data_IF_325374582530
#
_entry.id   IF_325374582530
#
_cell.length_a   1.000
_cell.length_b   1.000
_cell.length_c   1.000
_cell.angle_alpha   90.00
_cell.angle_beta   90.00
_cell.angle_gamma   90.00
#
_symmetry.space_group_name_H-M   'P 1'
#
loop_
_entity.id
_entity.type
_entity.pdbx_description
1 polymer ?
#
# COMPACT_ATOMS: atom_id res chain seq x y z
N UNK A 1 -65.19 -3.59 -9.09
CA UNK A 1 -63.69 -4.28 -9.90
C UNK A 1 -62.46 -3.25 -9.24
N UNK A 2 -61.71 -3.73 -8.00
CA UNK A 2 -60.55 -3.38 -7.88
C UNK A 2 -59.26 -3.89 -8.13
N UNK A 3 -58.90 -3.20 -9.07
CA UNK A 3 -57.39 -3.23 -9.53
C UNK A 3 -55.72 -2.70 -8.37
N UNK A 4 -55.64 -4.06 -7.58
CA UNK A 4 -54.55 -3.63 -7.03
C UNK A 4 -53.35 -3.71 -8.03
N UNK A 5 -52.12 -2.80 -7.83
CA UNK A 5 -51.62 -2.28 -8.81
C UNK A 5 -49.90 -2.48 -7.70
N UNK A 6 -49.65 -3.99 -7.69
CA UNK A 6 -48.50 -4.25 -6.99
C UNK A 6 -47.32 -3.62 -7.35
N UNK A 7 -47.09 -2.35 -6.87
CA UNK A 7 -45.01 -2.04 -7.56
C UNK A 7 -44.03 -2.58 -7.18
N UNK A 8 -43.39 -3.63 -7.59
CA UNK A 8 -42.05 -4.41 -7.21
C UNK A 8 -41.38 -3.37 -7.22
N UNK A 9 -41.11 -3.34 -6.37
CA UNK A 9 -39.83 -2.13 -5.84
C UNK A 9 -38.68 -3.28 -5.68
N UNK A 10 -37.41 -2.65 -6.75
CA UNK A 10 -36.08 -3.31 -6.78
C UNK A 10 -35.38 -2.96 -6.53
N UNK A 11 -34.43 -3.59 -4.97
CA UNK A 11 -33.87 -3.62 -3.80
C UNK A 11 -32.84 -3.46 -4.33
N UNK A 12 -31.99 -2.69 -5.35
CA UNK A 12 -30.17 -2.83 -5.49
C UNK A 12 -29.68 -3.14 -4.31
N UNK A 13 -29.20 -3.98 -3.85
CA UNK A 13 -28.22 -4.59 -3.16
C UNK A 13 -26.48 -3.83 -3.35
N UNK A 14 -26.37 -2.76 -2.96
CA UNK A 14 -25.09 -2.37 -3.00
C UNK A 14 -23.96 -3.04 -2.27
N UNK A 15 -23.60 -4.09 -2.30
CA UNK A 15 -22.19 -4.69 -1.85
C UNK A 15 -21.13 -3.18 -1.77
N UNK A 16 -20.99 -2.97 -0.56
CA UNK A 16 -19.51 -2.23 -0.27
C UNK A 16 -18.58 -3.18 -0.63
N UNK A 17 -17.64 -2.67 -1.51
CA UNK A 17 -16.18 -3.75 -1.59
C UNK A 17 -15.43 -3.24 -0.65
N UNK A 18 -14.95 -4.06 0.45
CA UNK A 18 -14.07 -3.55 1.58
C UNK A 18 -12.59 -3.42 0.68
N UNK A 19 -12.32 -2.02 0.63
CA UNK A 19 -10.68 -2.02 0.44
C UNK A 19 -9.63 -2.90 1.36
N UNK A 20 -8.42 -3.04 0.49
CA UNK A 20 -7.72 -4.10 0.80
C UNK A 20 -6.93 -3.43 2.01
N UNK A 21 -6.69 -3.62 3.04
CA UNK A 21 -5.63 -3.02 4.17
C UNK A 21 -4.40 -2.78 3.65
N UNK A 22 -3.88 -1.53 3.96
CA UNK A 22 -2.96 -0.80 3.46
C UNK A 22 -1.91 -0.88 4.67
N UNK A 23 -0.49 -1.63 5.11
CA UNK A 23 0.30 -1.22 5.72
C UNK A 23 1.29 -0.20 5.28
N UNK A 24 2.25 0.46 6.05
CA UNK A 24 2.70 1.76 6.09
C UNK A 24 4.20 1.96 6.69
N UNK A 25 5.29 1.76 6.07
CA UNK A 25 6.62 1.54 7.36
C UNK A 25 7.52 1.52 6.56
N UNK A 26 8.78 1.60 7.28
CA UNK A 26 10.15 1.62 6.08
C UNK A 26 10.51 0.14 6.00
N UNK A 27 11.19 -0.36 5.07
CA UNK A 27 11.21 -1.90 4.63
C UNK A 27 12.67 -2.03 5.87
N UNK A 28 13.09 -2.99 6.29
CA UNK A 28 14.10 -3.38 7.16
C UNK A 28 14.82 -4.50 6.71
N UNK A 29 14.27 -5.10 5.94
CA UNK A 29 15.36 -6.68 5.10
C UNK A 29 13.49 -7.07 3.98
N UNK A 30 14.61 -7.30 3.10
CA UNK A 30 14.25 -7.69 1.85
C UNK A 30 14.87 -9.30 1.45
N UNK A 31 13.79 -10.64 1.00
CA UNK A 31 14.37 -12.03 0.84
C UNK A 31 15.14 -11.47 -0.27
N UNK A 32 16.17 -12.27 0.09
CA UNK A 32 17.69 -12.52 -1.23
C UNK A 32 17.01 -13.14 -2.47
N UNK A 33 15.91 -13.87 -2.25
CA UNK A 33 14.75 -14.69 -3.23
C UNK A 33 13.64 -13.81 -4.10
N UNK A 34 13.24 -12.54 -3.42
CA UNK A 34 12.91 -11.66 -3.62
C UNK A 34 11.34 -11.84 -3.57
N UNK A 35 10.99 -13.21 -2.43
CA UNK A 35 9.88 -13.39 -2.22
C UNK A 35 8.72 -12.76 -1.23
N UNK A 36 9.33 -11.66 -0.34
CA UNK A 36 9.02 -11.46 0.68
C UNK A 36 9.79 -9.90 1.14
N UNK A 37 9.40 -8.80 1.70
CA UNK A 37 9.80 -7.52 2.63
C UNK A 37 9.63 -7.57 3.77
N UNK A 38 9.87 -6.99 4.74
CA UNK A 38 9.51 -6.90 5.81
C UNK A 38 9.72 -5.46 6.48
N UNK A 39 8.63 -5.09 6.34
CA UNK A 39 7.88 -3.67 6.95
C UNK A 39 8.10 -3.78 8.74
N UNK A 40 9.06 -2.54 9.17
CA UNK A 40 8.59 -1.93 10.33
C UNK A 40 7.48 -0.66 10.79
N UNK A 41 6.68 -1.15 10.73
CA UNK A 41 5.51 -0.37 10.63
C UNK A 41 5.18 0.70 11.85
N UNK A 42 4.91 1.91 12.21
CA UNK A 42 4.31 2.12 13.20
C UNK A 42 3.38 2.19 13.57
N UNK A 43 2.66 1.28 14.46
CA UNK A 43 1.46 1.15 15.32
C UNK A 43 1.24 1.81 16.55
N UNK A 44 -0.36 2.26 16.71
CA UNK A 44 -0.83 2.80 17.71
C UNK A 44 -0.30 2.29 18.88
N UNK A 45 0.46 3.43 19.47
CA UNK A 45 1.12 3.11 20.83
C UNK A 45 0.22 3.23 22.12
N UNK A 46 1.11 2.83 23.21
CA UNK A 46 0.03 2.98 24.49
C UNK A 46 -0.03 4.23 24.47
N UNK A 47 -1.34 5.18 25.68
CA UNK A 47 -2.06 6.53 25.76
C UNK A 47 -0.19 7.41 26.72
N UNK A 48 -0.10 7.93 26.21
CA UNK A 48 1.08 8.20 26.74
C UNK A 48 2.42 8.03 26.53
N UNK A 49 2.70 6.91 25.66
CA UNK A 49 3.76 6.18 25.79
C UNK A 49 4.46 6.29 23.77
N UNK A 50 5.56 5.89 23.59
CA UNK A 50 6.49 6.03 22.30
C UNK A 50 4.82 5.06 21.38
N UNK A 51 4.96 5.21 20.15
CA UNK A 51 4.40 4.56 18.76
C UNK A 51 5.33 3.37 19.02
N UNK A 52 4.48 2.21 18.78
CA UNK A 52 4.99 0.70 18.64
C UNK A 52 5.41 0.53 17.16
N UNK A 53 7.02 -0.19 17.19
CA UNK A 53 7.46 -0.66 15.87
C UNK A 53 6.85 -1.76 15.93
N UNK A 54 5.75 -2.13 14.54
CA UNK A 54 5.36 -3.58 14.37
C UNK A 54 6.05 -4.19 13.11
N UNK A 55 7.21 -5.12 13.66
CA UNK A 55 7.41 -5.85 11.96
C UNK A 55 6.24 -6.73 11.52
N UNK A 56 6.25 -6.71 10.18
CA UNK A 56 4.98 -7.24 9.17
C UNK A 56 6.23 -7.93 7.85
N UNK A 57 6.20 -8.91 7.76
CA UNK A 57 6.56 -10.10 7.24
C UNK A 57 5.44 -9.92 6.06
N UNK A 58 5.55 -9.37 4.27
CA UNK A 58 4.63 -9.47 3.61
C UNK A 58 5.88 -9.86 2.01
N UNK A 59 4.69 -11.30 2.04
CA UNK A 59 4.66 -12.08 0.33
C UNK A 59 4.49 -11.23 -0.62
N UNK A 60 5.41 -11.40 -1.57
CA UNK A 60 5.82 -10.80 -3.29
C UNK A 60 5.35 -11.75 -4.26
N UNK A 61 4.21 -11.72 -4.28
CA UNK A 61 3.88 -12.99 -5.66
C UNK A 61 4.08 -12.31 -6.94
N UNK A 62 4.21 -12.75 -8.31
CA UNK A 62 5.11 -12.64 -9.63
C UNK A 62 3.55 -11.64 -10.06
N UNK A 63 2.48 -11.25 -9.35
CA UNK A 63 1.01 -10.26 -9.85
C UNK A 63 1.08 -9.04 -8.76
N UNK A 64 1.76 -9.20 -7.68
CA UNK A 64 2.13 -7.83 -7.26
C UNK A 64 2.93 -6.92 -8.04
N UNK A 65 2.03 -5.60 -8.38
CA UNK A 65 2.64 -4.19 -8.58
C UNK A 65 3.26 -3.55 -7.40
N UNK A 66 4.54 -3.08 -8.66
CA UNK A 66 5.90 -2.37 -7.46
C UNK A 66 5.95 -1.19 -8.33
N UNK A 67 5.74 -0.30 -7.54
CA UNK A 67 5.81 0.76 -8.15
C UNK A 67 7.17 1.76 -7.26
N UNK A 68 7.83 2.80 -7.47
CA UNK A 68 8.43 4.12 -7.46
C UNK A 68 7.65 5.04 -7.22
N UNK A 69 7.48 5.89 -6.49
CA UNK A 69 7.00 7.19 -6.80
C UNK A 69 7.83 8.18 -6.40
N UNK A 70 8.23 9.21 -7.23
CA UNK A 70 9.47 10.00 -6.63
C UNK A 70 9.28 11.55 -7.09
N UNK A 71 9.27 12.31 -6.75
CA UNK A 71 9.23 14.03 -6.83
C UNK A 71 9.71 14.02 -8.26
N UNK A 72 8.42 14.75 -9.30
CA UNK A 72 8.62 15.07 -10.48
C UNK A 72 9.85 15.97 -10.53
N UNK A 73 10.82 16.21 -11.60
CA UNK A 73 11.66 17.00 -12.21
C UNK A 73 10.81 18.10 -11.82
N UNK A 74 11.21 19.05 -11.84
CA UNK A 74 10.41 20.94 -11.64
C UNK A 74 10.25 20.84 -13.38
N UNK A 75 9.45 20.34 -13.69
CA UNK A 75 8.57 20.69 -15.38
C UNK A 75 7.38 21.67 -15.26
N UNK A 76 7.46 22.95 -15.95
CA UNK A 76 5.76 23.21 -16.18
C UNK A 76 5.36 22.97 -16.55
N UNK A 77 5.39 21.42 -17.04
CA UNK A 77 3.93 20.62 -18.25
C UNK A 77 3.05 20.46 -16.76
N UNK A 78 3.00 19.87 -15.82
CA UNK A 78 2.04 19.35 -14.77
C UNK A 78 1.30 20.62 -13.84
N UNK A 79 1.99 21.84 -14.09
CA UNK A 79 1.37 23.05 -12.99
C UNK A 79 1.54 22.97 -11.58
N UNK A 80 1.55 22.00 -11.03
CA UNK A 80 2.01 21.68 -9.50
C UNK A 80 3.43 21.55 -9.31
N UNK A 81 4.00 22.12 -8.41
CA UNK A 81 5.28 22.58 -7.42
C UNK A 81 5.25 21.25 -6.64
N UNK A 82 6.34 20.33 -7.13
CA UNK A 82 6.34 18.85 -5.86
C UNK A 82 5.27 17.92 -6.26
N UNK A 83 4.93 17.34 -7.36
CA UNK A 83 3.91 16.26 -7.48
C UNK A 83 4.71 15.07 -7.54
N UNK A 84 4.47 14.02 -6.91
CA UNK A 84 5.10 12.36 -7.58
C UNK A 84 4.31 12.13 -8.70
N UNK A 85 5.57 11.32 -9.63
CA UNK A 85 5.01 10.48 -9.85
C UNK A 85 5.65 8.85 -9.39
N UNK A 86 4.55 7.97 -10.22
CA UNK A 86 4.68 6.77 -10.04
C UNK A 86 5.29 5.88 -11.30
N UNK A 87 6.48 5.37 -11.19
CA UNK A 87 7.31 4.39 -12.17
C UNK A 87 7.16 2.84 -11.46
N UNK A 88 6.89 2.00 -12.39
CA UNK A 88 7.10 0.43 -12.20
C UNK A 88 8.83 0.27 -11.97
N UNK A 89 9.16 -0.82 -10.76
CA UNK A 89 10.09 -1.34 -10.59
C UNK A 89 10.15 -2.77 -10.21
N UNK A 90 11.56 -3.77 -10.67
CA UNK A 90 11.48 -4.79 -10.46
C UNK A 90 11.75 -5.21 -8.68
N UNK A 91 11.31 -6.14 -8.15
CA UNK A 91 11.33 -6.83 -6.83
C UNK A 91 12.61 -6.40 -6.16
N UNK A 92 13.86 -6.65 -7.20
CA UNK A 92 15.46 -6.45 -7.19
C UNK A 92 15.58 -5.35 -7.02
N UNK A 93 15.06 -4.16 -7.41
CA UNK A 93 14.70 -2.50 -6.41
C UNK A 93 14.72 -2.21 -5.56
N UNK A 94 13.70 -3.32 -5.10
CA UNK A 94 13.52 -3.24 -3.06
C UNK A 94 14.62 -3.18 -2.43
N UNK A 95 14.89 -2.51 -1.12
CA UNK A 95 15.82 -2.30 -0.49
C UNK A 95 15.77 -1.76 1.39
N UNK A 96 16.19 -2.61 1.95
CA UNK A 96 16.32 -2.11 3.45
C UNK A 96 16.62 -0.15 3.00
N UNK A 97 15.32 0.33 4.19
CA UNK A 97 15.64 1.65 4.25
C UNK A 97 14.39 3.00 2.80
N UNK A 98 13.83 1.71 2.52
CA UNK A 98 13.00 2.80 1.68
C UNK A 98 11.66 2.90 2.96
N UNK A 99 11.00 4.00 2.51
CA UNK A 99 9.82 3.76 2.76
C UNK A 99 8.54 3.29 2.25
N UNK A 100 7.83 2.22 1.86
CA UNK A 100 6.69 1.92 1.54
C UNK A 100 5.55 1.80 1.86
N UNK A 101 4.21 2.04 1.26
CA UNK A 101 2.90 1.07 1.58
C UNK A 101 2.98 0.29 0.46
N UNK A 102 2.10 -0.46 1.71
CA UNK A 102 1.63 -1.87 1.09
C UNK A 102 -0.10 -2.23 0.53
N UNK A 103 -0.23 -2.55 -0.06
CA UNK A 103 -2.12 -2.84 0.13
C UNK A 103 -2.02 -4.05 -0.08
N UNK A 104 -2.33 -4.94 0.44
CA UNK A 104 -1.85 -6.25 0.78
C UNK A 104 -3.38 -7.61 1.79
N UNK A 105 -3.68 -8.90 1.16
CA UNK A 105 -4.65 -9.34 1.25
C UNK A 105 -3.93 -10.43 2.43
N UNK A 106 -4.97 -11.23 3.23
CA UNK A 106 -4.33 -12.20 3.92
C UNK A 106 -4.65 -13.28 3.56
N UNK A 107 -4.15 -14.29 2.55
CA UNK A 107 -3.76 -15.34 1.91
C UNK A 107 -3.42 -16.33 2.71
N UNK A 108 -4.03 -17.71 3.07
CA UNK A 108 -3.47 -18.51 4.22
C UNK A 108 -2.99 -18.20 5.63
N UNK A 109 -3.32 -17.26 5.81
CA UNK A 109 -3.00 -16.15 7.47
C UNK A 109 -1.71 -15.79 7.07
N UNK A 110 -1.13 -15.44 5.86
CA UNK A 110 -0.04 -14.74 5.81
C UNK A 110 -0.35 -13.49 4.49
N UNK A 111 0.22 -12.40 5.29
CA UNK A 111 0.02 -10.84 4.20
C UNK A 111 0.96 -11.40 2.81
N UNK A 112 -0.53 -10.82 1.94
CA UNK A 112 0.29 -11.13 0.41
C UNK A 112 0.25 -9.75 -0.29
N UNK A 113 1.14 -9.04 -1.15
CA UNK A 113 1.21 -7.85 -1.13
C UNK A 113 0.34 -7.89 -2.67
N UNK A 114 -0.81 -6.58 -2.73
CA UNK A 114 -1.29 -6.88 -4.52
C UNK A 114 -1.20 -5.45 -4.76
N UNK A 115 0.02 -4.62 -4.38
CA UNK A 115 0.28 -3.43 -4.83
C UNK A 115 1.00 -3.01 -3.60
N UNK A 116 2.65 -2.52 -4.20
CA UNK A 116 3.75 -1.75 -3.03
C UNK A 116 4.20 -0.35 -4.22
N UNK A 117 3.67 0.78 -3.14
CA UNK A 117 4.16 2.10 -3.45
C UNK A 117 5.53 2.41 -2.76
N UNK A 118 6.68 2.50 -3.25
CA UNK A 118 8.01 2.62 -2.54
C UNK A 118 8.43 4.29 -3.00
N UNK A 119 8.80 5.06 -1.56
CA UNK A 119 9.44 6.46 -1.56
C UNK A 119 11.06 6.10 -0.73
N UNK A 120 11.91 6.66 -1.91
CA UNK A 120 13.10 6.66 -1.39
C UNK A 120 13.70 7.42 -0.71
N UNK A 121 13.73 8.18 0.68
CA UNK A 121 13.93 9.10 1.33
C UNK A 121 15.34 9.37 0.78
N UNK A 122 15.18 11.10 0.54
CA UNK A 122 16.76 11.32 0.62
C UNK A 122 17.39 11.64 1.92
N UNK A 123 18.78 11.03 1.84
CA UNK A 123 18.91 10.98 3.46
C UNK A 123 19.21 12.13 3.77
N UNK A 124 18.71 13.21 4.69
CA UNK A 124 18.62 14.38 5.29
C UNK A 124 20.29 14.52 5.73
N UNK A 125 20.61 15.49 5.02
CA UNK A 125 22.38 15.85 6.04
C UNK A 125 22.61 15.97 7.50
N UNK A 126 22.47 15.24 8.17
CA UNK A 126 22.88 15.25 9.67
C UNK A 126 23.89 16.09 10.07
#
# INVERSE_FOLDING_TARGET
>A
MSRIALALGCLILSSAVEAAPRYSGTIVAVDPAGSSITLNELGAGVPGGRNQEIPRVIGLSPGTTLLLAARAADSEETGWRGEYTESPIAATDLKPGDFATVEAETRDGRLVAISVVVVRPTAEPR
#
